data_IF_444694857139
#
_entry.id   IF_444694857139
#
_cell.length_a   1.000
_cell.length_b   1.000
_cell.length_c   1.000
_cell.angle_alpha   90.00
_cell.angle_beta   90.00
_cell.angle_gamma   90.00
#
_symmetry.space_group_name_H-M   'P 1'
#
loop_
_entity.id
_entity.type
_entity.pdbx_description
1 polymer ?
#
# COMPACT_ATOMS: atom_id res chain seq x y z
N UNK A 1 -13.13 -23.07 7.84
CA UNK A 1 -14.14 -23.29 7.23
C UNK A 1 -15.00 -22.89 8.34
N UNK A 2 -15.95 -22.24 8.23
CA UNK A 2 -16.91 -21.78 9.67
C UNK A 2 -18.54 -22.47 9.21
N UNK A 3 -18.62 -22.25 7.60
CA UNK A 3 -20.50 -22.64 8.25
C UNK A 3 -20.46 -24.39 7.93
N UNK A 4 -19.64 -24.93 8.73
CA UNK A 4 -20.14 -26.50 9.45
C UNK A 4 -19.96 -27.44 8.20
N UNK A 5 -19.23 -27.23 7.36
CA UNK A 5 -19.62 -27.89 5.71
C UNK A 5 -18.55 -28.65 5.05
N UNK A 6 -18.12 -29.43 4.88
CA UNK A 6 -16.64 -29.63 3.83
C UNK A 6 -17.04 -28.62 2.65
N UNK A 7 -15.90 -28.66 2.37
CA UNK A 7 -15.74 -27.60 0.92
C UNK A 7 -14.52 -28.70 0.29
N UNK A 8 -15.05 -28.92 -1.11
CA UNK A 8 -13.71 -30.25 -1.68
C UNK A 8 -13.77 -28.99 -2.74
N UNK A 9 -12.28 -29.22 -3.57
CA UNK A 9 -11.69 -28.90 -4.29
C UNK A 9 -11.98 -27.12 -4.15
N UNK A 10 -11.37 -26.40 -3.28
CA UNK A 10 -11.15 -25.10 -2.81
C UNK A 10 -9.95 -24.53 -3.76
N UNK A 11 -9.98 -24.02 -4.67
CA UNK A 11 -9.10 -22.92 -5.58
C UNK A 11 -8.70 -21.44 -5.20
N UNK A 12 -7.44 -21.52 -4.77
CA UNK A 12 -6.91 -20.48 -4.42
C UNK A 12 -6.11 -19.72 -5.69
N UNK A 13 -6.49 -18.70 -6.28
CA UNK A 13 -5.32 -17.92 -7.10
C UNK A 13 -4.47 -16.90 -6.83
N UNK A 14 -3.12 -16.78 -7.42
CA UNK A 14 -2.38 -16.03 -6.67
C UNK A 14 -1.90 -15.07 -8.09
N UNK A 15 -1.05 -13.53 -7.55
CA UNK A 15 -1.30 -12.15 -8.87
C UNK A 15 -0.12 -12.56 -9.66
N UNK A 16 0.86 -14.41 -9.25
CA UNK A 16 2.04 -14.38 -10.41
C UNK A 16 2.07 -15.65 -10.04
N UNK A 17 3.07 -16.65 -10.93
CA UNK A 17 2.95 -18.13 -10.86
C UNK A 17 3.41 -18.83 -9.46
N UNK A 18 2.65 -19.74 -9.24
CA UNK A 18 3.19 -20.79 -7.92
C UNK A 18 4.82 -21.10 -8.75
N UNK A 19 5.72 -21.03 -7.62
CA UNK A 19 7.38 -21.69 -7.58
C UNK A 19 6.90 -22.86 -6.73
N UNK A 20 6.61 -22.73 -5.79
CA UNK A 20 6.72 -24.13 -5.05
C UNK A 20 5.18 -23.69 -3.78
N UNK A 21 4.84 -24.50 -3.23
CA UNK A 21 3.74 -24.86 -2.20
C UNK A 21 4.08 -25.96 -1.86
N UNK A 22 3.51 -25.60 -0.37
CA UNK A 22 3.59 -26.95 0.48
C UNK A 22 2.35 -26.57 1.96
N UNK A 23 2.02 -27.49 2.70
CA UNK A 23 1.27 -27.15 3.81
C UNK A 23 2.06 -27.46 4.98
N UNK A 24 1.82 -26.61 5.89
CA UNK A 24 2.53 -26.24 7.59
C UNK A 24 1.63 -26.02 8.23
N UNK A 25 2.40 -26.56 9.29
CA UNK A 25 1.66 -26.44 10.88
C UNK A 25 1.44 -25.11 11.54
N UNK A 26 0.60 -24.84 12.52
CA UNK A 26 0.86 -23.54 13.41
C UNK A 26 2.04 -22.98 13.53
N UNK A 27 3.47 -23.73 13.74
CA UNK A 27 4.84 -23.09 13.89
C UNK A 27 5.37 -23.25 12.80
N UNK A 28 4.66 -22.97 11.51
CA UNK A 28 5.03 -22.89 9.84
C UNK A 28 6.11 -24.10 9.47
N UNK A 29 6.15 -24.88 10.46
CA UNK A 29 7.21 -26.51 9.68
C UNK A 29 5.88 -26.95 8.86
N UNK A 30 6.85 -27.59 7.65
CA UNK A 30 6.26 -28.17 6.21
C UNK A 30 5.66 -29.47 7.13
N UNK A 31 4.19 -30.07 6.62
CA UNK A 31 3.68 -31.44 7.06
C UNK A 31 3.21 -32.46 6.05
N UNK A 32 3.16 -31.35 4.41
CA UNK A 32 2.77 -31.94 3.85
C UNK A 32 2.82 -31.42 2.15
N UNK A 33 2.57 -32.01 1.43
CA UNK A 33 3.16 -30.94 -0.23
C UNK A 33 1.99 -30.66 -0.69
N UNK A 34 1.31 -29.65 -0.78
CA UNK A 34 0.32 -29.07 -1.74
C UNK A 34 0.23 -29.11 -2.89
N UNK A 35 -1.35 -29.60 -3.23
CA UNK A 35 -1.33 -29.66 -5.00
C UNK A 35 -1.54 -28.32 -5.37
N UNK A 36 -0.83 -28.54 -6.27
CA UNK A 36 -0.92 -27.02 -7.61
C UNK A 36 -1.13 -27.56 -8.79
N UNK A 37 -2.74 -27.15 -9.51
CA UNK A 37 -3.29 -27.72 -10.88
C UNK A 37 -3.40 -25.79 -11.43
N UNK A 38 -2.82 -25.82 -12.90
CA UNK A 38 -3.20 -25.01 -13.51
C UNK A 38 -3.07 -23.71 -13.04
N UNK A 39 -1.98 -23.68 -12.29
CA UNK A 39 -1.14 -22.02 -11.25
C UNK A 39 -2.15 -22.36 -9.97
N UNK A 40 -3.11 -22.74 -10.05
CA UNK A 40 -3.94 -22.77 -8.57
C UNK A 40 -3.57 -23.31 -7.34
N UNK A 41 -3.40 -23.02 -5.75
CA UNK A 41 -3.51 -24.14 -4.83
C UNK A 41 -5.00 -24.47 -4.86
N UNK A 42 -5.16 -25.93 -5.01
CA UNK A 42 -5.94 -26.63 -4.70
C UNK A 42 -6.15 -27.99 -3.40
N UNK A 43 -7.03 -27.59 -2.83
CA UNK A 43 -7.07 -28.74 -1.55
C UNK A 43 -8.48 -28.92 -1.16
N UNK A 44 -8.85 -29.61 -0.87
CA UNK A 44 -9.91 -29.86 0.16
C UNK A 44 -9.89 -29.50 1.58
N UNK A 45 -11.20 -28.96 2.16
CA UNK A 45 -11.13 -27.98 3.65
C UNK A 45 -12.47 -28.74 4.15
N UNK A 46 -12.23 -30.22 5.59
CA UNK A 46 -13.36 -30.19 6.56
C UNK A 46 -13.94 -29.42 6.95
N UNK A 47 -14.95 -29.33 7.67
CA UNK A 47 -16.12 -28.30 8.82
C UNK A 47 -14.81 -28.32 9.77
N UNK A 48 -15.01 -27.44 10.32
CA UNK A 48 -14.32 -26.58 11.53
C UNK A 48 -12.63 -26.62 11.53
N UNK A 49 -12.42 -27.24 10.57
CA UNK A 49 -10.45 -27.16 9.86
C UNK A 49 -10.33 -26.05 9.49
N UNK A 50 -8.78 -25.93 10.28
CA UNK A 50 -7.99 -24.61 9.62
C UNK A 50 -7.10 -25.22 9.20
N UNK A 51 -6.31 -24.72 7.49
CA UNK A 51 -5.56 -25.59 6.59
C UNK A 51 -4.46 -24.23 6.76
N UNK A 52 -2.80 -24.47 6.74
CA UNK A 52 -2.58 -23.18 6.62
C UNK A 52 -1.28 -23.64 5.23
N UNK A 53 -0.74 -22.86 4.38
CA UNK A 53 -0.06 -23.41 3.10
C UNK A 53 1.22 -22.18 2.95
N UNK A 54 1.90 -22.47 2.82
CA UNK A 54 3.37 -21.73 2.43
C UNK A 54 3.39 -21.51 1.19
N UNK A 55 3.48 -20.52 0.27
CA UNK A 55 3.11 -20.41 -0.88
C UNK A 55 4.35 -19.29 -1.64
N UNK A 56 5.26 -19.94 -2.38
CA UNK A 56 6.44 -19.08 -2.67
C UNK A 56 6.29 -18.87 -4.71
N UNK A 57 5.65 -17.92 -4.86
CA UNK A 57 5.60 -17.20 -5.84
C UNK A 57 6.71 -17.17 -7.06
N UNK A 58 6.80 -17.16 -8.33
CA UNK A 58 7.91 -17.05 -9.09
C UNK A 58 7.83 -15.68 -9.38
N UNK A 59 9.01 -14.62 -8.95
CA UNK A 59 9.46 -13.64 -9.61
C UNK A 59 9.00 -13.28 -11.25
N UNK A 60 8.37 -12.05 -11.54
CA UNK A 60 8.00 -12.00 -13.15
C UNK A 60 9.92 -11.71 -13.40
N UNK A 61 9.67 -12.21 -14.60
CA UNK A 61 10.82 -12.12 -15.17
C UNK A 61 11.43 -11.32 -15.71
N UNK A 62 10.41 -9.91 -15.61
CA UNK A 62 10.58 -8.95 -16.09
C UNK A 62 9.89 -7.54 -15.36
N UNK A 63 10.68 -7.33 -14.56
CA UNK A 63 10.41 -6.28 -14.17
C UNK A 63 10.56 -4.93 -14.85
N UNK A 64 9.15 -4.17 -15.80
CA UNK A 64 8.26 -3.60 -16.03
C UNK A 64 8.85 -1.73 -15.48
N UNK A 65 10.22 -1.49 -15.52
CA UNK A 65 10.31 -0.15 -15.06
C UNK A 65 9.21 0.76 -15.28
N UNK A 66 8.27 1.35 -14.33
CA UNK A 66 7.53 2.32 -14.55
C UNK A 66 8.26 3.38 -14.46
N UNK A 67 8.28 4.27 -15.55
CA UNK A 67 8.97 5.66 -15.45
C UNK A 67 8.00 6.39 -14.57
N UNK A 68 8.52 6.80 -12.99
CA UNK A 68 7.83 7.51 -12.93
C UNK A 68 8.46 9.23 -12.76
N UNK A 69 7.61 10.39 -13.13
CA UNK A 69 7.62 11.52 -13.00
C UNK A 69 7.18 11.97 -11.56
N UNK A 70 8.36 12.78 -10.92
CA UNK A 70 8.23 13.09 -9.52
C UNK A 70 7.22 14.62 -9.50
N UNK A 71 6.45 14.64 -8.86
CA UNK A 71 5.95 15.99 -9.05
C UNK A 71 6.36 16.84 -7.69
N UNK A 72 6.92 18.39 -7.95
CA UNK A 72 7.33 19.12 -6.96
C UNK A 72 5.50 19.52 -6.29
N UNK A 73 5.88 19.71 -4.90
CA UNK A 73 4.63 19.91 -4.24
C UNK A 73 5.14 21.24 -3.53
N UNK A 74 4.10 22.29 -3.63
CA UNK A 74 3.73 23.40 -2.83
C UNK A 74 3.45 23.33 -1.77
N UNK A 75 4.61 22.72 -0.37
CA UNK A 75 4.42 22.47 0.64
C UNK A 75 3.84 23.93 1.66
N UNK A 76 3.20 23.46 2.19
CA UNK A 76 2.50 24.37 2.84
C UNK A 76 2.07 24.00 4.67
N UNK A 77 2.37 23.01 5.08
CA UNK A 77 2.23 22.11 6.34
C UNK A 77 3.59 21.75 6.80
N UNK A 78 3.85 21.72 7.89
CA UNK A 78 4.68 20.99 8.90
C UNK A 78 3.76 19.50 9.66
N UNK A 79 4.15 18.42 8.94
CA UNK A 79 3.47 17.78 9.33
C UNK A 79 4.44 15.97 9.90
N UNK A 80 5.78 16.44 9.71
CA UNK A 80 6.80 15.68 10.42
C UNK A 80 7.63 16.32 11.45
N UNK A 81 7.22 15.90 12.70
CA UNK A 81 7.54 16.52 14.17
C UNK A 81 9.03 15.09 14.18
N UNK A 82 10.71 16.78 14.22
CA UNK A 82 11.81 16.40 14.33
C UNK A 82 12.06 16.18 15.56
N UNK A 83 10.83 16.73 16.86
CA UNK A 83 11.40 16.74 18.16
C UNK A 83 9.91 16.62 18.81
N UNK A 84 9.90 16.20 19.65
CA UNK A 84 9.39 15.50 21.03
C UNK A 84 8.40 16.39 21.85
N UNK A 85 9.14 17.16 21.88
CA UNK A 85 8.50 18.58 22.48
C UNK A 85 7.85 19.45 21.65
N UNK A 86 8.12 19.16 20.22
CA UNK A 86 6.94 20.56 19.96
C UNK A 86 6.27 20.43 18.58
N UNK A 87 5.00 20.82 18.98
CA UNK A 87 4.11 20.04 18.00
C UNK A 87 3.88 21.21 16.96
N UNK A 88 3.63 20.75 15.88
CA UNK A 88 3.86 21.36 14.84
C UNK A 88 2.48 22.26 15.23
N UNK A 89 2.48 23.83 14.81
CA UNK A 89 1.35 24.44 14.79
C UNK A 89 -0.15 24.53 14.56
N UNK A 90 0.75 23.93 13.29
CA UNK A 90 -1.00 23.77 11.64
C UNK A 90 -1.57 22.23 12.00
N UNK A 91 -1.05 21.36 12.81
CA UNK A 91 -1.79 20.16 12.74
C UNK A 91 -1.40 19.86 14.48
N UNK A 92 -3.07 19.59 15.13
CA UNK A 92 -2.55 19.44 16.24
C UNK A 92 -1.89 17.67 16.64
N UNK A 93 -1.28 16.69 15.45
CA UNK A 93 -1.09 15.60 15.40
C UNK A 93 0.29 15.82 14.52
N UNK A 94 1.23 14.97 14.40
CA UNK A 94 2.58 15.21 13.16
C UNK A 94 2.92 13.47 13.54
N UNK A 95 3.84 13.01 12.51
CA UNK A 95 4.03 11.75 12.76
C UNK A 95 5.77 12.21 13.11
N UNK A 96 6.08 11.04 13.71
CA UNK A 96 7.57 11.43 13.91
C UNK A 96 8.58 11.14 12.85
N UNK A 97 9.74 12.07 12.59
CA UNK A 97 10.60 11.74 11.76
C UNK A 97 11.52 11.04 11.98
N UNK A 98 11.86 10.13 13.40
CA UNK A 98 12.78 8.63 13.08
C UNK A 98 11.96 7.96 13.11
N UNK A 99 10.53 7.55 12.28
CA UNK A 99 9.76 6.39 12.39
C UNK A 99 9.28 6.62 10.73
N UNK A 100 9.61 7.35 9.89
CA UNK A 100 9.26 7.67 8.48
C UNK A 100 10.30 7.41 7.52
N UNK A 101 10.58 6.29 6.83
CA UNK A 101 11.60 6.39 5.45
C UNK A 101 11.59 7.64 4.87
N UNK A 102 12.83 7.87 4.07
CA UNK A 102 12.84 8.90 3.18
C UNK A 102 12.29 8.77 1.96
N UNK A 103 12.40 7.46 1.39
CA UNK A 103 11.47 6.92 0.70
C UNK A 103 10.28 6.26 1.02
N UNK A 104 8.36 5.73 1.10
CA UNK A 104 7.79 5.40 1.15
C UNK A 104 7.54 4.63 -0.72
N UNK A 105 7.68 3.28 -0.19
CA UNK A 105 7.46 2.47 -1.68
C UNK A 105 6.17 1.45 -1.27
N UNK A 106 5.35 1.95 -2.35
CA UNK A 106 4.23 1.00 -2.38
C UNK A 106 3.88 0.49 -3.58
N UNK A 107 4.17 -1.02 -3.71
CA UNK A 107 4.37 -1.73 -5.10
C UNK A 107 6.13 -1.41 -5.71
N UNK A 108 5.53 -0.94 -7.03
CA UNK A 108 6.54 -0.48 -8.20
C UNK A 108 6.61 0.99 -7.75
N UNK A 109 5.44 1.59 -6.95
CA UNK A 109 5.41 3.54 -6.79
C UNK A 109 6.43 3.83 -5.67
N UNK A 110 7.42 5.03 -5.78
CA UNK A 110 8.61 5.42 -4.63
C UNK A 110 7.81 7.26 -4.58
N UNK A 111 7.57 7.20 -3.17
CA UNK A 111 7.39 8.65 -2.80
C UNK A 111 8.04 9.24 -1.93
N UNK A 112 8.42 10.02 -2.34
CA UNK A 112 9.55 10.75 -1.54
C UNK A 112 9.11 11.59 -0.44
N UNK A 113 9.58 11.33 1.18
CA UNK A 113 9.04 12.50 1.61
C UNK A 113 9.51 13.63 1.81
N UNK A 114 8.97 14.73 2.65
CA UNK A 114 9.38 15.90 2.43
C UNK A 114 10.44 15.95 3.63
N UNK A 115 11.24 17.15 3.59
CA UNK A 115 12.21 17.91 4.60
C UNK A 115 11.86 17.02 6.19
N UNK A 116 12.43 16.67 6.69
CA UNK A 116 12.41 16.20 8.38
C UNK A 116 12.79 17.12 8.64
N UNK A 117 13.30 18.08 8.94
CA UNK A 117 14.27 19.15 9.93
C UNK A 117 12.89 19.76 10.70
N UNK A 118 13.69 20.12 11.92
CA UNK A 118 12.06 20.99 12.35
C UNK A 118 11.55 22.28 11.99
N UNK A 119 10.67 22.50 12.20
CA UNK A 119 9.92 23.62 11.57
C UNK A 119 9.82 23.69 10.03
N UNK A 120 10.48 22.62 9.18
CA UNK A 120 10.05 22.22 7.47
C UNK A 120 8.82 22.55 7.36
N UNK A 121 8.32 22.92 5.81
CA UNK A 121 7.04 22.80 5.57
C UNK A 121 7.21 21.49 4.34
N UNK A 122 6.48 20.09 4.76
CA UNK A 122 7.07 18.94 4.38
C UNK A 122 5.87 18.08 3.75
N UNK A 123 4.65 19.03 3.90
CA UNK A 123 3.10 18.16 3.49
C UNK A 123 2.20 19.29 2.86
N UNK A 124 1.58 18.97 2.16
CA UNK A 124 0.38 20.04 1.27
C UNK A 124 -0.73 19.69 1.89
N UNK A 125 -1.44 20.94 2.93
CA UNK A 125 -2.48 20.81 3.50
C UNK A 125 -3.78 21.26 2.57
N UNK A 126 -4.90 20.24 2.37
CA UNK A 126 -5.52 20.53 0.84
C UNK A 126 -6.65 21.58 1.49
N UNK A 127 -6.65 22.67 0.67
CA UNK A 127 -7.09 23.81 0.73
C UNK A 127 -7.97 24.18 -0.46
N UNK A 128 -7.98 23.48 -1.27
CA UNK A 128 -8.24 24.20 -2.73
C UNK A 128 -7.57 24.90 -3.60
N UNK A 129 -5.99 24.12 -3.64
CA UNK A 129 -4.86 24.72 -4.22
C UNK A 129 -4.72 23.82 -5.57
N UNK A 130 -3.94 25.22 -6.60
CA UNK A 130 -3.62 23.97 -7.84
C UNK A 130 -1.90 23.70 -7.65
N UNK A 131 -2.19 22.48 -8.20
CA UNK A 131 -0.99 22.04 -8.60
C UNK A 131 -0.83 21.62 -9.99
N UNK A 132 0.35 22.18 -10.37
CA UNK A 132 1.03 22.16 -11.34
C UNK A 132 1.79 20.54 -11.88
N UNK A 133 1.19 19.88 -13.15
CA UNK A 133 1.53 19.11 -13.46
C UNK A 133 3.01 19.17 -14.58
N UNK A 134 3.87 18.03 -14.09
CA UNK A 134 5.20 18.30 -15.35
C UNK A 134 4.47 18.29 -16.88
N UNK A 135 4.90 18.72 -17.64
CA UNK A 135 4.60 18.25 -19.23
C UNK A 135 4.53 16.80 -19.54
N UNK A 136 3.84 16.15 -20.34
CA UNK A 136 3.87 15.15 -20.77
C UNK A 136 2.83 14.46 -20.74
N UNK A 137 2.95 12.77 -20.99
CA UNK A 137 1.65 12.16 -21.46
C UNK A 137 1.12 10.87 -20.24
N UNK A 138 0.43 10.84 -19.52
CA UNK A 138 0.64 10.19 -18.34
C UNK A 138 -0.55 9.11 -17.90
N UNK A 139 -0.46 7.81 -17.60
CA UNK A 139 -1.49 7.12 -17.70
C UNK A 139 -2.15 7.10 -16.03
N UNK A 140 -1.66 7.34 -15.14
CA UNK A 140 -1.69 6.83 -13.81
C UNK A 140 -1.18 8.65 -13.04
N UNK A 141 -1.73 8.85 -11.93
CA UNK A 141 -1.12 9.96 -11.16
C UNK A 141 -1.37 8.89 -9.82
N UNK A 142 -0.26 9.09 -9.00
CA UNK A 142 -0.44 8.41 -7.37
C UNK A 142 0.39 9.37 -6.22
N UNK A 143 -1.00 9.39 -5.12
CA UNK A 143 -0.64 10.30 -4.25
C UNK A 143 -0.52 9.74 -2.96
N UNK A 144 0.22 9.66 -2.18
CA UNK A 144 0.53 9.89 -0.69
C UNK A 144 -0.58 10.37 0.22
N UNK A 145 -1.43 9.98 1.03
CA UNK A 145 -2.39 10.82 1.92
C UNK A 145 -2.64 10.05 2.57
N UNK A 146 -2.69 11.62 4.12
CA UNK A 146 -3.05 10.50 5.26
C UNK A 146 -4.36 11.85 5.80
N UNK A 147 -5.18 11.53 6.97
CA UNK A 147 -6.45 11.83 7.10
C UNK A 147 -6.60 11.43 8.74
N UNK A 148 -6.67 12.23 9.73
CA UNK A 148 -6.68 12.05 10.94
C UNK A 148 -8.49 11.48 11.52
N UNK A 149 -9.29 11.30 10.55
CA UNK A 149 -10.67 10.60 10.52
C UNK A 149 -10.87 10.44 9.39
N UNK A 150 -11.69 9.80 9.07
CA UNK A 150 -12.71 9.35 7.87
C UNK A 150 -13.20 10.64 7.21
N UNK A 151 -12.80 10.84 6.10
CA UNK A 151 -12.68 12.26 4.80
C UNK A 151 -12.86 11.75 3.77
N UNK A 152 -13.26 12.43 3.28
CA UNK A 152 -13.59 12.18 1.54
C UNK A 152 -12.57 13.99 0.87
N UNK A 153 -11.94 13.52 0.13
CA UNK A 153 -11.31 14.76 -0.90
C UNK A 153 -11.98 14.58 -1.64
N UNK A 154 -11.71 16.04 -2.85
CA UNK A 154 -12.23 16.20 -4.16
C UNK A 154 -10.65 16.93 -5.07
N UNK A 155 -10.79 16.06 -5.82
CA UNK A 155 -9.98 16.55 -6.74
C UNK A 155 -9.91 16.55 -8.37
N UNK A 156 -9.37 17.72 -9.07
CA UNK A 156 -9.88 18.44 -10.18
C UNK A 156 -8.96 18.09 -11.03
N UNK A 157 -9.07 16.94 -11.93
CA UNK A 157 -8.29 16.28 -13.07
C UNK A 157 -9.04 16.93 -14.22
N UNK A 158 -7.72 17.56 -14.97
CA UNK A 158 -8.80 17.75 -16.58
C UNK A 158 -10.07 18.41 -16.33
N UNK A 159 -10.61 19.11 -15.73
CA UNK A 159 -11.44 19.31 -15.52
C UNK A 159 -12.78 18.29 -14.52
N UNK A 160 -12.33 17.05 -14.30
CA UNK A 160 -12.68 16.09 -14.12
C UNK A 160 -12.79 16.22 -12.41
N UNK A 161 -13.75 15.79 -11.96
CA UNK A 161 -13.97 15.85 -10.32
C UNK A 161 -13.41 14.19 -9.88
N UNK A 162 -12.70 14.00 -9.13
CA UNK A 162 -12.36 12.22 -8.56
C UNK A 162 -12.34 12.87 -7.32
N UNK A 163 -13.28 12.06 -6.63
CA UNK A 163 -13.96 11.99 -5.26
C UNK A 163 -12.98 10.85 -4.57
N UNK A 164 -11.81 11.11 -3.39
CA UNK A 164 -11.35 9.76 -2.51
C UNK A 164 -11.65 10.05 -1.37
N UNK A 165 -11.72 8.87 -1.11
CA UNK A 165 -12.08 8.62 0.74
C UNK A 165 -10.30 8.05 1.44
N UNK A 166 -10.18 8.79 2.55
CA UNK A 166 -9.26 9.03 3.65
C UNK A 166 -10.08 8.03 4.75
N UNK A 167 -9.52 7.16 5.20
CA UNK A 167 -9.30 6.66 6.24
C UNK A 167 -8.50 6.66 7.11
N UNK A 168 -8.31 6.84 8.37
CA UNK A 168 -7.08 7.57 9.74
C UNK A 168 -6.38 6.20 9.97
#
# INVERSE_FOLDING_TARGET
ELTGKDQKTVKVKFPADIADAYEVNGQEKKIAAATVKNNELVFDLSHFTIRSFAVRLKTPSRTVETLQTEIVLPYNADFISADTNRWDATLSKSYPAELLPETIISGNIHFRMGDKTDEALNAVSCTGQTIQLPNGKYKNLYLLGASLKDKKADFILDGKKITVGFQP
#
